data_IF_244312446860
#
_entry.id   IF_244312446860
#
_cell.length_a   1.000
_cell.length_b   1.000
_cell.length_c   1.000
_cell.angle_alpha   90.00
_cell.angle_beta   90.00
_cell.angle_gamma   90.00
#
_symmetry.space_group_name_H-M   'P 1'
#
loop_
_entity.id
_entity.type
_entity.pdbx_description
1 polymer ?
#
# COMPACT_ATOMS: atom_id res chain seq x y z
N UNK A 1 13.64 3.01 -21.02
CA UNK A 1 14.02 2.30 -19.70
C UNK A 1 14.60 3.18 -18.53
N UNK A 2 14.22 2.79 -17.39
CA UNK A 2 15.36 3.15 -16.73
C UNK A 2 16.36 2.41 -16.11
N UNK A 3 17.16 2.04 -16.00
CA UNK A 3 18.46 1.04 -15.31
C UNK A 3 18.96 1.11 -13.70
N UNK A 4 19.04 0.77 -13.17
CA UNK A 4 19.49 0.65 -11.41
C UNK A 4 20.49 -0.28 -11.42
N UNK A 5 21.94 0.46 -11.13
CA UNK A 5 23.03 -0.57 -10.57
C UNK A 5 23.09 -0.11 -9.23
N UNK A 6 23.33 -1.41 -8.71
CA UNK A 6 23.33 -1.77 -7.21
C UNK A 6 24.60 -2.63 -7.13
N UNK A 7 25.56 -2.13 -6.18
CA UNK A 7 27.10 -2.84 -5.71
C UNK A 7 26.31 -3.43 -4.42
N UNK A 8 26.76 -5.21 -4.52
CA UNK A 8 26.21 -5.75 -3.45
C UNK A 8 27.93 -6.73 -3.16
N UNK A 9 27.96 -7.06 -1.51
CA UNK A 9 28.74 -8.03 -1.47
C UNK A 9 28.75 -9.41 -2.26
N UNK A 10 30.07 -10.17 -1.83
CA UNK A 10 29.97 -11.57 -2.68
C UNK A 10 29.16 -12.75 -1.66
N UNK A 11 29.24 -12.25 -0.27
CA UNK A 11 28.12 -13.64 0.33
C UNK A 11 26.43 -13.16 -0.68
N UNK A 12 26.41 -11.78 -0.68
CA UNK A 12 24.70 -11.48 -0.93
C UNK A 12 24.37 -11.66 -2.83
N UNK A 13 25.56 -11.95 -3.01
CA UNK A 13 25.97 -12.68 -4.71
C UNK A 13 25.79 -13.95 -4.86
N UNK A 14 26.47 -15.14 -3.83
CA UNK A 14 26.19 -15.90 -3.74
C UNK A 14 24.81 -16.35 -3.49
N UNK A 15 24.38 -16.42 -2.63
CA UNK A 15 22.71 -15.97 -1.88
C UNK A 15 21.96 -15.83 -2.93
N UNK A 16 22.22 -14.88 -3.95
CA UNK A 16 21.23 -14.73 -4.99
C UNK A 16 21.35 -15.36 -5.95
N UNK A 17 22.05 -16.17 -6.28
CA UNK A 17 22.72 -17.09 -7.26
C UNK A 17 21.94 -18.66 -6.86
N UNK A 18 22.05 -19.09 -5.76
CA UNK A 18 21.39 -19.82 -4.91
C UNK A 18 19.75 -19.87 -4.87
N UNK A 19 19.21 -18.81 -4.11
CA UNK A 19 17.75 -18.44 -4.57
C UNK A 19 17.08 -18.58 -5.71
N UNK A 20 18.04 -17.58 -6.95
CA UNK A 20 17.65 -17.67 -8.23
C UNK A 20 17.18 -19.10 -8.97
N UNK A 21 18.07 -19.91 -8.72
CA UNK A 21 18.59 -21.05 -8.84
C UNK A 21 17.09 -22.28 -8.46
N UNK A 22 17.22 -21.90 -7.55
CA UNK A 22 16.02 -22.88 -6.48
C UNK A 22 14.50 -22.56 -6.88
N UNK A 23 14.64 -21.21 -7.88
CA UNK A 23 13.38 -20.94 -7.76
C UNK A 23 12.81 -20.86 -9.88
N UNK A 24 13.94 -21.44 -10.11
CA UNK A 24 14.40 -21.71 -11.32
C UNK A 24 13.96 -20.33 -12.07
N UNK A 25 14.23 -18.89 -11.78
CA UNK A 25 13.75 -17.84 -12.76
C UNK A 25 15.58 -16.91 -12.85
N UNK A 26 16.03 -16.15 -14.05
CA UNK A 26 16.88 -15.18 -14.11
C UNK A 26 17.46 -14.63 -12.76
N UNK A 27 18.48 -14.41 -12.02
CA UNK A 27 19.10 -13.86 -10.54
C UNK A 27 18.48 -12.08 -10.74
N UNK A 28 18.07 -11.45 -12.11
CA UNK A 28 18.29 -10.22 -12.61
C UNK A 28 16.71 -10.15 -11.56
N UNK A 29 15.79 -11.27 -12.55
CA UNK A 29 14.23 -11.17 -11.86
C UNK A 29 14.09 -11.56 -10.55
N UNK A 30 14.83 -12.20 -10.11
CA UNK A 30 14.57 -12.42 -8.48
C UNK A 30 15.09 -10.83 -7.78
N UNK A 31 16.12 -10.88 -8.04
CA UNK A 31 16.45 -9.52 -7.06
C UNK A 31 15.95 -8.47 -7.92
N UNK A 32 14.85 -7.97 -8.49
CA UNK A 32 14.30 -7.08 -9.04
C UNK A 32 12.76 -7.24 -8.24
N UNK A 33 11.71 -8.82 -8.12
CA UNK A 33 10.68 -8.97 -7.27
C UNK A 33 11.63 -8.56 -5.89
N UNK A 34 12.42 -9.18 -5.50
CA UNK A 34 12.62 -8.96 -3.83
C UNK A 34 13.18 -7.49 -3.62
N UNK A 35 13.39 -6.48 -4.48
CA UNK A 35 13.83 -5.12 -4.28
C UNK A 35 12.34 -4.48 -4.50
N UNK A 36 11.23 -4.60 -5.32
CA UNK A 36 9.72 -3.93 -5.50
C UNK A 36 9.10 -4.81 -4.59
N UNK A 37 9.35 -5.80 -3.48
CA UNK A 37 8.31 -6.08 -2.69
C UNK A 37 9.03 -5.19 -1.37
N UNK A 38 9.96 -5.50 -1.19
CA UNK A 38 10.81 -4.48 0.03
C UNK A 38 10.45 -2.95 -0.50
N UNK A 39 10.35 -2.45 -1.62
CA UNK A 39 10.14 -1.11 -1.73
C UNK A 39 8.53 -0.51 -1.64
N UNK A 40 7.62 -1.50 -1.90
CA UNK A 40 6.44 -0.95 -1.43
C UNK A 40 6.28 -1.73 -0.33
N UNK A 41 6.78 -2.20 0.38
CA UNK A 41 6.46 -1.91 2.39
C UNK A 41 7.12 -0.79 2.91
N UNK A 42 8.51 -0.65 2.59
CA UNK A 42 8.66 0.74 3.27
C UNK A 42 8.22 1.92 2.57
N UNK A 43 7.71 1.86 1.08
CA UNK A 43 7.06 3.70 0.71
C UNK A 43 5.60 3.71 1.07
N UNK A 44 4.82 2.40 0.92
CA UNK A 44 3.33 2.08 1.67
C UNK A 44 3.12 3.41 2.34
N UNK A 45 3.70 3.03 4.04
CA UNK A 45 3.22 3.91 5.09
C UNK A 45 3.71 5.57 5.09
N UNK A 46 4.64 5.84 4.22
CA UNK A 46 4.59 7.09 3.65
C UNK A 46 3.62 7.91 2.83
N UNK A 47 3.37 6.92 2.06
CA UNK A 47 1.45 7.00 0.89
C UNK A 47 0.81 7.19 1.58
N UNK A 48 0.47 6.30 2.47
CA UNK A 48 -0.61 6.34 3.49
C UNK A 48 -0.79 7.52 4.45
N UNK A 49 0.48 8.03 4.73
CA UNK A 49 0.39 9.63 5.47
C UNK A 49 0.23 10.35 5.06
N UNK A 50 0.59 10.49 3.58
CA UNK A 50 0.23 11.72 2.36
C UNK A 50 -1.36 11.37 2.10
N UNK A 51 -1.88 10.31 2.26
CA UNK A 51 -3.24 10.26 2.11
C UNK A 51 -4.25 10.58 3.36
N UNK A 52 -4.06 10.59 4.24
CA UNK A 52 -4.59 11.02 5.59
C UNK A 52 -4.59 12.65 5.40
N UNK A 53 -3.27 13.28 5.29
CA UNK A 53 -2.93 14.21 4.72
C UNK A 53 -3.78 15.14 3.79
N UNK A 54 -4.49 14.22 2.66
CA UNK A 54 -5.26 14.71 1.53
C UNK A 54 -4.11 15.21 0.23
N UNK A 55 -2.99 14.69 0.40
CA UNK A 55 -2.53 14.78 -0.55
C UNK A 55 -2.13 14.05 -1.85
N UNK A 56 -2.25 13.03 -1.26
CA UNK A 56 -3.07 11.73 -2.60
C UNK A 56 -3.97 10.87 -2.36
N UNK A 57 -4.20 10.42 -3.33
CA UNK A 57 -5.66 9.67 -3.36
C UNK A 57 -5.28 7.82 -3.85
N UNK A 58 -6.02 7.09 -3.44
CA UNK A 58 -5.90 5.69 -3.28
C UNK A 58 -5.75 4.88 -4.53
N UNK A 59 -5.95 5.86 -5.82
CA UNK A 59 -6.09 5.68 -6.94
C UNK A 59 -4.93 5.72 -7.66
N UNK A 60 -3.81 6.84 -6.97
CA UNK A 60 -2.61 6.81 -7.25
C UNK A 60 -1.76 6.17 -6.35
N UNK A 61 -2.19 6.02 -5.26
CA UNK A 61 -1.17 4.54 -4.53
C UNK A 61 -1.17 3.74 -5.02
N UNK A 62 -2.14 2.84 -5.54
CA UNK A 62 -2.34 1.40 -6.21
C UNK A 62 -1.95 1.66 -7.60
N UNK A 63 -1.74 2.65 -7.96
CA UNK A 63 -0.73 2.80 -9.48
C UNK A 63 0.87 3.25 -9.06
N UNK A 64 0.91 3.29 -8.14
CA UNK A 64 2.45 3.62 -7.58
C UNK A 64 2.86 2.11 -7.17
N UNK A 65 1.92 1.59 -5.96
CA UNK A 65 2.79 0.43 -5.38
C UNK A 65 2.09 -0.99 -6.27
N UNK A 66 1.19 -0.79 -6.96
CA UNK A 66 0.83 -1.96 -7.57
C UNK A 66 0.14 -2.96 -6.58
N UNK A 67 -0.70 -2.47 -5.34
CA UNK A 67 -1.31 -3.43 -4.53
C UNK A 67 -2.54 -3.13 -4.96
N UNK A 68 -3.23 -4.47 -5.05
CA UNK A 68 -4.67 -4.77 -5.49
C UNK A 68 -5.38 -3.93 -4.24
N UNK A 69 -6.79 -3.34 -5.19
CA UNK A 69 -7.60 -2.50 -4.27
C UNK A 69 -8.05 -2.96 -3.13
N UNK A 70 -8.24 -4.00 -2.71
CA UNK A 70 -8.60 -4.86 -2.01
C UNK A 70 -8.18 -5.01 -0.65
N UNK A 71 -6.56 -5.08 -0.84
CA UNK A 71 -5.51 -5.55 -0.44
C UNK A 71 -5.00 -3.50 0.37
N UNK A 72 -5.38 -2.79 -0.66
CA UNK A 72 -4.79 -1.61 0.06
C UNK A 72 -6.38 -1.19 1.25
N UNK A 73 -7.05 -1.40 0.76
CA UNK A 73 -8.35 -0.97 2.04
C UNK A 73 -8.42 -1.91 2.91
N UNK A 74 -8.04 -3.33 3.04
CA UNK A 74 -7.96 -4.16 4.12
C UNK A 74 -6.56 -3.69 5.35
N UNK A 75 -5.49 -2.87 4.34
CA UNK A 75 -4.49 -2.20 5.27
C UNK A 75 -4.66 -1.02 6.08
N UNK A 76 -5.89 -0.45 4.82
CA UNK A 76 -6.61 1.12 5.27
C UNK A 76 -7.02 0.61 6.87
N UNK A 77 -8.23 -0.47 6.82
CA UNK A 77 -9.25 -0.66 7.67
C UNK A 77 -8.77 -1.43 9.35
N UNK A 78 -7.30 -1.64 8.85
CA UNK A 78 -6.60 -2.41 10.26
C UNK A 78 -5.91 -1.11 10.78
N UNK A 79 -5.24 -0.15 10.18
CA UNK A 79 -4.50 0.91 10.62
C UNK A 79 -5.10 2.44 10.94
N UNK A 80 -4.57 2.84 11.98
CA UNK A 80 -5.21 3.91 12.15
C UNK A 80 -4.91 5.02 11.62
N UNK A 81 -5.54 4.81 10.11
CA UNK A 81 -5.09 5.78 9.45
C UNK A 81 -6.79 6.72 8.94
N UNK A 82 -6.66 7.87 9.09
CA UNK A 82 -8.27 8.33 9.09
C UNK A 82 -8.35 8.98 7.32
N UNK A 83 -9.64 8.84 6.60
CA UNK A 83 -9.78 9.32 5.62
C UNK A 83 -9.70 10.65 5.54
N UNK A 84 -9.24 11.46 4.12
CA UNK A 84 -9.30 12.52 4.60
C UNK A 84 -10.40 13.26 3.77
N UNK A 85 -11.50 13.34 4.85
CA UNK A 85 -12.60 13.72 4.47
C UNK A 85 -12.60 15.51 5.36
N UNK A 86 -13.81 15.93 4.61
CA UNK A 86 -13.66 17.34 5.27
C UNK A 86 -14.80 17.45 6.60
N UNK A 87 -14.80 17.94 7.54
CA UNK A 87 -15.29 17.79 8.49
C UNK A 87 -17.21 18.18 7.87
N UNK A 88 -16.91 19.16 6.99
CA UNK A 88 -18.37 19.33 6.20
C UNK A 88 -19.09 17.55 5.91
N UNK A 89 -18.39 17.29 5.37
CA UNK A 89 -18.86 15.83 4.53
C UNK A 89 -18.72 14.65 6.16
N UNK A 90 -18.35 14.83 7.10
CA UNK A 90 -18.40 14.12 8.32
C UNK A 90 -19.53 14.30 9.08
N UNK A 91 -20.11 15.26 9.05
CA UNK A 91 -20.98 16.13 9.69
C UNK A 91 -22.07 15.50 9.33
N UNK A 92 -21.91 15.85 8.28
CA UNK A 92 -23.05 15.11 7.41
C UNK A 92 -23.34 13.69 7.47
N UNK A 93 -22.51 13.26 6.96
CA UNK A 93 -22.44 11.98 7.13
C UNK A 93 -22.69 10.98 8.94
N UNK A 94 -22.99 12.25 9.75
CA UNK A 94 -23.19 11.56 11.10
C UNK A 94 -24.86 11.84 11.12
N UNK A 95 -24.99 13.13 10.55
CA UNK A 95 -26.30 13.32 10.86
C UNK A 95 -27.45 11.81 10.26
N UNK A 96 -26.95 12.12 8.66
CA UNK A 96 -27.51 10.54 8.31
C UNK A 96 -27.71 10.07 8.66
N UNK A 97 -26.63 9.29 9.55
CA UNK A 97 -26.56 7.90 10.34
C UNK A 97 -27.23 7.52 11.55
N UNK A 98 -27.28 9.18 12.18
CA UNK A 98 -28.55 9.10 13.36
C UNK A 98 -29.65 8.86 12.83
N UNK A 99 -29.84 10.02 12.17
CA UNK A 99 -31.68 9.39 11.56
C UNK A 99 -32.17 8.22 10.83
N UNK A 100 -30.77 7.24 10.27
CA UNK A 100 -31.38 5.74 9.90
C UNK A 100 -31.11 5.48 10.77
N UNK A 101 -30.40 5.46 12.06
CA UNK A 101 -30.63 4.51 13.59
C UNK A 101 -31.82 4.61 14.40
N UNK A 102 -32.28 6.03 14.23
CA UNK A 102 -33.44 6.68 14.61
C UNK A 102 -34.36 5.78 14.23
N UNK A 103 -35.00 5.76 12.56
CA UNK A 103 -35.81 4.83 11.98
C UNK A 103 -35.83 3.16 11.97
N UNK A 104 -34.69 2.92 12.30
CA UNK A 104 -34.14 1.25 12.04
C UNK A 104 -34.94 0.97 13.67
N UNK A 105 -34.03 1.83 14.63
CA UNK A 105 -34.76 1.45 15.95
C UNK A 105 -36.56 1.16 16.56
N UNK A 106 -37.36 1.69 15.16
CA UNK A 106 -38.64 1.65 15.76
C UNK A 106 -39.45 0.69 15.01
N UNK A 107 -38.60 -0.53 14.49
CA UNK A 107 -39.19 -1.65 14.57
C UNK A 107 -38.69 -2.41 15.17
#
# INVERSE_FOLDING_TARGET
MSQINIRIDEDLDELFDYLSEKMNIPKAVYVKRLLLENVREKILPVLLEDYEQGKIGLKKIIKLTGIEPSELLNIISKSDIECPITPEIDEYTSEITEKLVEKLKIE
#
